data_IF_825449360620
#
_entry.id   IF_825449360620
#
_cell.length_a   1.000
_cell.length_b   1.000
_cell.length_c   1.000
_cell.angle_alpha   90.00
_cell.angle_beta   90.00
_cell.angle_gamma   90.00
#
_symmetry.space_group_name_H-M   'P 1'
#
loop_
_entity.id
_entity.type
_entity.pdbx_description
1 polymer ?
#
# COMPACT_ATOMS: atom_id res chain seq x y z
N UNK A 1 11.84 59.44 -11.69
CA UNK A 1 12.43 58.77 -13.59
C UNK A 1 11.98 57.52 -13.30
N UNK A 2 11.03 57.12 -14.59
CA UNK A 2 10.35 55.43 -14.94
C UNK A 2 11.19 55.00 -15.43
N UNK A 3 11.69 53.81 -15.00
CA UNK A 3 12.48 53.07 -15.98
C UNK A 3 11.38 51.37 -16.50
N UNK A 4 10.99 51.44 -17.62
CA UNK A 4 9.63 50.88 -17.82
C UNK A 4 9.83 49.54 -18.36
N UNK A 5 8.91 48.39 -18.15
CA UNK A 5 8.88 47.53 -19.04
C UNK A 5 9.27 46.88 -20.05
N UNK A 6 9.89 46.13 -20.61
CA UNK A 6 10.15 45.48 -21.79
C UNK A 6 9.52 44.22 -21.63
N UNK A 7 8.12 43.92 -22.59
CA UNK A 7 7.71 42.60 -22.61
C UNK A 7 8.68 41.30 -23.39
N UNK A 8 8.48 40.31 -22.53
CA UNK A 8 8.66 39.21 -22.88
C UNK A 8 7.67 38.51 -24.25
N UNK A 9 8.02 39.02 -24.82
CA UNK A 9 7.23 38.26 -26.79
C UNK A 9 7.36 36.82 -26.17
N UNK A 10 5.90 36.08 -25.72
CA UNK A 10 5.77 34.85 -27.04
C UNK A 10 6.10 34.70 -27.94
N UNK A 11 7.43 33.21 -27.90
CA UNK A 11 7.45 32.96 -29.96
C UNK A 11 6.18 31.95 -30.00
N UNK A 12 5.80 33.01 -30.55
CA UNK A 12 4.63 32.18 -31.70
C UNK A 12 4.63 31.04 -31.91
N UNK A 13 4.02 30.31 -31.74
CA UNK A 13 3.89 28.74 -32.52
C UNK A 13 3.57 28.10 -33.77
N UNK A 14 3.06 29.54 -34.54
CA UNK A 14 3.24 29.31 -36.00
C UNK A 14 4.50 29.57 -36.25
N UNK A 15 5.85 30.39 -35.76
CA UNK A 15 6.73 30.77 -36.11
C UNK A 15 7.50 29.43 -36.48
N UNK A 16 7.57 28.69 -35.74
CA UNK A 16 8.41 27.32 -35.39
C UNK A 16 7.61 25.93 -36.33
N UNK A 17 6.45 26.11 -36.40
CA UNK A 17 5.75 25.38 -37.91
C UNK A 17 6.37 26.24 -39.55
N UNK A 18 6.78 27.23 -39.64
CA UNK A 18 6.74 28.39 -40.60
C UNK A 18 8.57 27.97 -40.85
N UNK A 19 9.55 28.27 -39.51
CA UNK A 19 10.70 27.56 -39.87
C UNK A 19 11.20 26.29 -40.15
N UNK A 20 10.02 25.70 -39.84
CA UNK A 20 10.20 23.78 -39.98
C UNK A 20 9.94 23.63 -41.89
N UNK A 21 8.61 24.50 -42.41
CA UNK A 21 8.48 24.51 -43.38
C UNK A 21 9.85 25.23 -44.39
N UNK A 22 10.51 26.11 -43.87
CA UNK A 22 11.45 26.81 -44.55
C UNK A 22 12.60 26.02 -45.04
N UNK A 23 12.51 25.32 -43.64
CA UNK A 23 13.89 24.09 -43.66
C UNK A 23 13.74 23.13 -45.05
N UNK A 24 12.43 22.79 -45.26
CA UNK A 24 12.22 21.63 -45.67
C UNK A 24 12.17 22.26 -47.35
N UNK A 25 12.26 23.46 -47.38
CA UNK A 25 12.56 23.67 -48.57
C UNK A 25 14.08 24.22 -49.21
N UNK A 26 15.09 23.76 -48.95
CA UNK A 26 16.15 23.68 -49.51
C UNK A 26 16.96 22.48 -49.30
N UNK A 27 17.17 22.31 -50.40
CA UNK A 27 18.15 20.47 -51.20
C UNK A 27 19.81 20.82 -50.77
N UNK A 28 19.96 21.01 -49.26
CA UNK A 28 21.31 20.90 -49.50
C UNK A 28 21.42 20.73 -47.88
N UNK A 29 22.46 19.68 -47.62
CA UNK A 29 21.89 19.11 -46.51
C UNK A 29 22.88 19.43 -45.34
N UNK A 30 23.58 20.39 -45.44
CA UNK A 30 24.95 21.66 -44.95
C UNK A 30 24.13 22.45 -43.87
N UNK A 31 23.19 23.26 -44.05
CA UNK A 31 22.57 24.45 -43.85
C UNK A 31 21.23 23.97 -43.01
N UNK A 32 20.78 22.90 -43.30
CA UNK A 32 19.65 22.53 -42.60
C UNK A 32 20.39 22.03 -41.01
N UNK A 33 20.99 21.24 -40.76
CA UNK A 33 21.97 20.79 -39.78
C UNK A 33 22.05 21.98 -38.93
N UNK A 34 22.82 23.03 -39.19
CA UNK A 34 23.45 24.27 -38.45
C UNK A 34 21.84 24.87 -38.00
N UNK A 35 20.89 24.83 -38.44
CA UNK A 35 19.37 25.62 -38.06
C UNK A 35 18.91 24.55 -36.71
N UNK A 36 19.10 23.50 -37.11
CA UNK A 36 18.72 22.36 -35.77
C UNK A 36 19.34 22.70 -34.98
N UNK A 37 20.61 22.32 -35.06
CA UNK A 37 22.05 22.39 -34.29
C UNK A 37 21.88 23.70 -33.02
N UNK A 38 21.44 25.03 -34.03
CA UNK A 38 21.13 26.30 -32.85
C UNK A 38 19.59 26.31 -32.36
N UNK A 39 18.66 25.68 -32.94
CA UNK A 39 17.43 25.36 -32.10
C UNK A 39 17.52 24.27 -31.20
N UNK A 40 18.32 23.34 -30.99
CA UNK A 40 18.59 21.96 -29.91
C UNK A 40 19.66 22.65 -29.19
N UNK A 41 20.77 23.81 -28.85
CA UNK A 41 21.05 24.62 -28.66
C UNK A 41 20.74 25.59 -28.09
N UNK A 42 19.72 26.33 -28.20
CA UNK A 42 19.05 27.30 -27.34
C UNK A 42 17.57 26.42 -26.54
N UNK A 43 17.30 25.17 -26.79
CA UNK A 43 16.32 24.88 -25.96
C UNK A 43 17.57 23.67 -24.70
N UNK A 44 17.90 24.10 -25.35
CA UNK A 44 19.02 22.89 -23.78
C UNK A 44 19.56 23.84 -22.84
N UNK A 45 19.28 25.32 -22.95
CA UNK A 45 19.83 26.26 -22.25
C UNK A 45 18.63 27.57 -21.56
N UNK A 46 17.36 26.88 -21.61
CA UNK A 46 16.48 27.39 -21.02
C UNK A 46 15.61 25.97 -20.55
N UNK A 47 15.93 25.44 -19.38
CA UNK A 47 15.38 24.72 -18.67
C UNK A 47 14.54 25.49 -17.54
N UNK A 48 13.41 25.69 -18.70
CA UNK A 48 12.64 26.92 -17.62
C UNK A 48 11.46 25.28 -16.62
N UNK A 49 11.19 25.82 -15.47
CA UNK A 49 10.46 24.86 -14.39
C UNK A 49 9.63 24.39 -14.93
N UNK A 50 8.54 25.73 -15.77
CA UNK A 50 7.06 24.75 -16.64
C UNK A 50 7.74 23.86 -17.74
N UNK A 51 8.62 23.77 -18.55
CA UNK A 51 8.69 22.28 -19.25
C UNK A 51 8.66 21.18 -18.40
N UNK A 52 9.81 20.73 -17.23
CA UNK A 52 9.47 20.36 -16.03
C UNK A 52 8.33 19.63 -15.70
N UNK A 53 7.35 21.04 -14.87
CA UNK A 53 6.00 20.77 -14.98
C UNK A 53 4.87 20.07 -15.72
N UNK A 54 5.16 20.45 -17.14
CA UNK A 54 4.65 19.79 -18.24
C UNK A 54 4.81 17.85 -18.25
N UNK A 55 5.83 18.04 -18.23
CA UNK A 55 6.49 16.18 -18.09
C UNK A 55 6.03 15.91 -17.26
N UNK A 56 6.10 16.78 -16.11
CA UNK A 56 5.54 15.59 -14.59
C UNK A 56 4.23 15.66 -14.78
N UNK A 57 3.30 16.18 -15.45
CA UNK A 57 1.77 16.66 -15.82
C UNK A 57 1.13 15.08 -16.85
N UNK A 58 2.16 14.70 -17.49
CA UNK A 58 2.39 13.42 -18.45
C UNK A 58 2.05 12.29 -17.61
N UNK A 59 0.76 12.35 -16.79
CA UNK A 59 0.03 11.54 -16.13
C UNK A 59 1.06 10.42 -15.09
N UNK A 60 0.67 10.68 -13.76
CA UNK A 60 1.48 9.96 -12.90
C UNK A 60 0.24 8.19 -13.40
N UNK A 61 1.38 7.65 -13.84
CA UNK A 61 0.27 6.30 -14.54
C UNK A 61 -0.31 5.68 -13.10
N UNK A 62 0.20 5.50 -12.50
CA UNK A 62 -0.19 4.85 -10.96
C UNK A 62 -1.28 5.68 -9.95
N UNK A 63 -1.64 7.20 -10.54
CA UNK A 63 -2.59 7.49 -9.74
C UNK A 63 -3.81 7.07 -10.40
N UNK A 64 -3.38 6.69 -11.41
CA UNK A 64 -4.97 6.64 -12.57
C UNK A 64 -5.43 5.20 -12.04
N UNK A 65 -4.36 4.15 -11.57
CA UNK A 65 -4.03 3.10 -11.54
C UNK A 65 -5.08 2.83 -9.37
N UNK A 66 -4.88 3.42 -9.23
CA UNK A 66 -4.96 4.33 -7.90
C UNK A 66 -6.67 4.39 -7.66
N UNK A 67 -7.08 5.29 -8.52
CA UNK A 67 -8.06 6.01 -8.70
C UNK A 67 -9.24 4.86 -9.25
N UNK A 68 -9.10 4.00 -10.12
CA UNK A 68 -9.53 3.01 -10.70
C UNK A 68 -9.56 1.78 -9.39
N UNK A 69 -8.88 1.62 -8.87
CA UNK A 69 -8.67 0.64 -7.24
C UNK A 69 -9.64 1.51 -6.69
N UNK A 70 -9.80 2.31 -6.23
CA UNK A 70 -10.18 3.20 -5.09
C UNK A 70 -12.06 2.52 -5.55
N UNK A 71 -12.64 3.21 -6.72
CA UNK A 71 -14.19 2.90 -6.86
C UNK A 71 -14.14 1.34 -6.99
N UNK A 72 -13.15 0.34 -7.10
CA UNK A 72 -13.27 -1.26 -6.98
C UNK A 72 -13.50 -1.85 -5.93
N UNK A 73 -12.64 -1.20 -5.11
CA UNK A 73 -13.00 -1.64 -3.88
C UNK A 73 -13.75 -0.65 -3.10
N UNK A 74 -14.42 0.37 -3.57
CA UNK A 74 -16.24 0.54 -3.08
C UNK A 74 -16.64 -0.03 -3.03
N UNK A 75 -16.85 -1.06 -4.37
CA UNK A 75 -17.98 -1.94 -4.52
C UNK A 75 -17.75 -2.42 -3.94
N UNK A 76 -16.40 -3.38 -3.86
CA UNK A 76 -16.25 -4.46 -2.91
C UNK A 76 -16.84 -4.32 -1.85
N UNK A 77 -16.51 -3.39 -1.14
CA UNK A 77 -16.75 -2.70 0.69
C UNK A 77 -18.63 -3.01 0.41
N UNK A 78 -19.16 -2.67 -0.66
CA UNK A 78 -20.77 -3.25 -0.48
C UNK A 78 -20.95 -4.21 -0.34
N UNK A 79 -20.53 -5.11 -1.19
CA UNK A 79 -20.91 -6.59 -0.79
C UNK A 79 -20.77 -7.21 0.29
N UNK A 80 -19.48 -6.99 0.95
CA UNK A 80 -19.27 -7.29 2.25
C UNK A 80 -20.25 -6.71 2.89
N UNK A 81 -20.56 -5.47 2.99
CA UNK A 81 -21.61 -5.13 4.01
C UNK A 81 -23.34 -5.79 3.88
N UNK A 82 -23.43 -6.22 2.48
CA UNK A 82 -24.69 -6.83 2.61
C UNK A 82 -24.66 -8.51 2.39
N UNK A 83 -23.80 -9.02 2.73
CA UNK A 83 -23.31 -10.16 3.06
C UNK A 83 -23.18 -10.41 4.59
N UNK A 84 -23.01 -8.95 5.70
CA UNK A 84 -22.85 -9.19 6.93
C UNK A 84 -25.14 -9.01 7.55
N UNK A 85 -25.42 -8.72 6.41
CA UNK A 85 -27.31 -8.20 6.53
C UNK A 85 -28.03 -9.82 6.49
N UNK A 86 -27.10 -10.49 5.77
CA UNK A 86 -27.58 -11.83 5.34
C UNK A 86 -27.18 -13.34 6.41
N UNK A 87 -27.76 -14.23 6.87
CA UNK A 87 -26.92 -15.54 6.94
C UNK A 87 -25.65 -15.98 6.33
N UNK A 88 -24.95 -16.11 7.04
CA UNK A 88 -23.21 -16.24 5.92
C UNK A 88 -22.66 -17.95 6.06
N UNK A 89 -22.88 -18.04 5.26
CA UNK A 89 -21.79 -19.48 4.66
C UNK A 89 -20.68 -19.56 4.56
N UNK A 90 -20.24 -20.19 6.21
CA UNK A 90 -18.86 -20.47 6.73
C UNK A 90 -18.83 -21.93 5.84
N UNK A 91 -17.19 -21.56 5.71
CA UNK A 91 -16.39 -22.78 5.37
C UNK A 91 -14.43 -22.31 6.20
N UNK A 92 -14.15 -24.12 6.35
CA UNK A 92 -12.27 -24.07 7.20
C UNK A 92 -11.70 -24.32 5.70
N UNK A 93 -10.90 -23.12 6.19
CA UNK A 93 -9.12 -23.44 5.10
C UNK A 93 -8.44 -24.57 5.79
N UNK A 94 -7.21 -23.72 6.38
CA UNK A 94 -6.40 -25.02 6.74
C UNK A 94 -6.05 -25.38 8.35
N UNK A 95 -7.27 -24.43 8.78
CA UNK A 95 -7.59 -24.99 10.51
C UNK A 95 -9.38 -24.60 10.72
N UNK A 96 -9.91 -25.16 12.09
CA UNK A 96 -10.68 -24.69 12.04
C UNK A 96 -11.24 -23.57 12.64
N UNK A 97 -10.15 -22.48 12.96
CA UNK A 97 -10.38 -21.03 12.94
C UNK A 97 -9.34 -20.34 12.04
N UNK A 98 -9.19 -20.85 11.06
CA UNK A 98 -9.10 -20.30 9.26
C UNK A 98 -10.03 -19.90 8.40
N UNK A 99 -11.00 -19.09 8.14
CA UNK A 99 -12.42 -19.26 7.88
C UNK A 99 -12.00 -18.53 6.69
N UNK A 100 -13.14 -19.32 5.38
CA UNK A 100 -13.66 -18.40 4.40
C UNK A 100 -14.92 -18.63 4.22
N UNK A 101 -15.55 -17.27 3.49
CA UNK A 101 -16.83 -17.81 3.22
C UNK A 101 -16.66 -17.36 1.59
N UNK A 102 -18.26 -17.72 0.87
CA UNK A 102 -18.32 -17.28 -0.54
C UNK A 102 -18.06 -16.16 -0.75
N UNK A 103 -18.17 -15.11 0.13
CA UNK A 103 -17.99 -13.42 -0.32
C UNK A 103 -16.46 -13.03 0.08
N UNK A 104 -15.63 -13.67 0.56
CA UNK A 104 -14.18 -13.48 0.31
C UNK A 104 -13.73 -13.65 -1.68
N UNK A 105 -14.61 -14.74 -1.73
CA UNK A 105 -13.78 -15.44 -3.14
C UNK A 105 -14.70 -14.58 -4.30
N UNK A 106 -15.83 -14.23 -3.91
CA UNK A 106 -16.83 -13.00 -4.49
C UNK A 106 -15.87 -11.60 -4.52
N UNK A 107 -15.59 -11.34 -3.78
CA UNK A 107 -15.07 -10.15 -3.82
C UNK A 107 -13.54 -10.11 -4.24
N UNK A 108 -12.84 -11.18 -4.16
CA UNK A 108 -11.48 -10.98 -5.04
C UNK A 108 -11.56 -11.34 -6.24
N UNK A 109 -12.46 -12.30 -6.68
CA UNK A 109 -12.78 -12.25 -8.16
C UNK A 109 -13.68 -11.05 -8.76
N UNK A 110 -13.99 -10.06 -7.85
CA UNK A 110 -14.52 -8.76 -8.50
C UNK A 110 -13.37 -8.47 -9.00
N UNK A 111 -12.78 -8.27 -7.70
CA UNK A 111 -11.40 -7.24 -7.51
C UNK A 111 -10.74 -7.04 -8.96
N UNK A 112 -10.00 -8.50 -9.13
CA UNK A 112 -9.29 -9.06 -10.13
C UNK A 112 -10.07 -9.25 -11.06
N UNK A 113 -10.74 -9.43 -11.62
CA UNK A 113 -11.48 -9.36 -12.73
C UNK A 113 -11.81 -7.98 -13.07
N UNK A 114 -11.79 -6.80 -12.47
CA UNK A 114 -12.21 -5.19 -12.76
C UNK A 114 -10.65 -4.56 -13.07
N UNK A 115 -9.73 -5.49 -12.33
CA UNK A 115 -8.18 -4.82 -12.59
C UNK A 115 -8.01 -5.22 -13.39
N UNK A 116 -7.91 -6.63 -13.92
CA UNK A 116 -7.56 -7.25 -14.89
C UNK A 116 -8.43 -6.69 -16.34
N UNK A 117 -9.18 -6.49 -16.70
CA UNK A 117 -10.00 -5.74 -17.59
C UNK A 117 -9.02 -4.69 -18.69
N UNK A 118 -8.75 -4.06 -17.07
CA UNK A 118 -8.22 -2.53 -17.65
C UNK A 118 -6.70 -2.66 -17.84
N UNK A 119 -5.96 -3.54 -16.98
CA UNK A 119 -4.67 -3.77 -16.80
C UNK A 119 -4.27 -5.08 -17.12
N UNK A 120 -4.39 -5.45 -18.28
CA UNK A 120 -3.98 -7.34 -18.61
C UNK A 120 -2.99 -7.76 -18.23
N UNK A 121 -1.60 -7.07 -18.56
CA UNK A 121 -0.74 -7.07 -18.15
C UNK A 121 0.55 -7.17 -17.02
N UNK A 122 -0.54 -6.88 -16.07
CA UNK A 122 -0.33 -6.48 -14.41
C UNK A 122 -0.58 -7.99 -13.70
N UNK A 123 0.69 -8.18 -13.16
CA UNK A 123 0.29 -9.46 -11.76
C UNK A 123 -0.63 -9.18 -10.48
N UNK A 124 -0.92 -10.24 -9.93
CA UNK A 124 -1.54 -10.48 -9.11
C UNK A 124 -1.53 -11.37 -7.61
N UNK A 125 -1.62 -11.04 -6.54
CA UNK A 125 -1.17 -12.05 -5.42
C UNK A 125 -2.25 -11.96 -5.06
N UNK A 126 -3.44 -12.84 -4.88
CA UNK A 126 -4.37 -12.92 -3.87
C UNK A 126 -4.30 -13.59 -2.99
N UNK A 127 -5.35 -13.72 -1.82
CA UNK A 127 -5.21 -14.70 -1.22
C UNK A 127 -6.14 -16.01 -1.23
N UNK A 128 -7.05 -15.90 -1.40
CA UNK A 128 -8.12 -17.05 -1.97
C UNK A 128 -7.15 -17.38 -3.16
N UNK A 129 -6.87 -16.83 -4.02
CA UNK A 129 -6.21 -16.91 -5.37
C UNK A 129 -4.81 -18.44 -5.25
N UNK A 130 -4.33 -17.89 -4.14
CA UNK A 130 -3.31 -18.48 -3.55
C UNK A 130 -3.57 -19.53 -2.70
N UNK A 131 -4.58 -19.67 -1.95
CA UNK A 131 -5.43 -20.92 -1.82
C UNK A 131 -5.81 -21.73 -2.42
N UNK A 132 -6.04 -21.34 -3.61
CA UNK A 132 -6.60 -22.11 -5.11
C UNK A 132 -5.24 -22.59 -5.29
N UNK A 133 -4.05 -22.45 -5.37
CA UNK A 133 -2.79 -22.85 -5.78
C UNK A 133 -2.01 -22.04 -6.75
N UNK A 134 -2.57 -20.78 -6.84
CA UNK A 134 -1.96 -19.55 -7.58
C UNK A 134 -0.39 -19.22 -6.86
N UNK A 135 0.20 -19.13 -7.49
CA UNK A 135 1.83 -17.97 -6.49
C UNK A 135 2.25 -17.53 -5.87
N UNK A 136 2.23 -17.28 -4.91
CA UNK A 136 2.61 -16.20 -4.27
C UNK A 136 3.82 -15.21 -4.61
N UNK A 137 4.79 -14.90 -5.96
CA UNK A 137 5.78 -14.51 -6.09
C UNK A 137 5.89 -12.63 -6.47
N UNK A 138 6.40 -12.62 -5.68
CA UNK A 138 6.50 -10.75 -6.11
C UNK A 138 7.37 -10.43 -7.07
N UNK A 139 7.05 -10.42 -8.02
CA UNK A 139 8.16 -9.90 -9.19
C UNK A 139 8.77 -8.01 -9.21
N UNK A 140 9.06 -8.08 -10.48
CA UNK A 140 9.83 -6.27 -10.58
C UNK A 140 8.54 -5.78 -11.29
N UNK A 141 7.83 -6.06 -11.81
CA UNK A 141 6.52 -5.94 -12.52
C UNK A 141 5.11 -5.35 -11.88
N UNK A 142 4.55 -4.30 -11.77
CA UNK A 142 3.28 -4.07 -11.72
C UNK A 142 2.41 -5.55 -10.95
N UNK A 143 2.23 -4.96 -9.69
CA UNK A 143 1.43 -6.12 -8.73
C UNK A 143 0.35 -6.08 -8.21
N UNK A 144 -0.57 -6.86 -7.87
CA UNK A 144 -1.79 -6.05 -6.99
C UNK A 144 -1.57 -7.07 -6.01
N UNK A 145 -1.83 -7.02 -5.03
CA UNK A 145 -1.73 -7.50 -3.54
C UNK A 145 -2.93 -7.34 -2.84
N UNK A 146 -4.11 -8.16 -3.19
CA UNK A 146 -5.04 -8.20 -2.58
C UNK A 146 -5.34 -9.31 -1.03
N UNK A 147 -5.89 -8.43 -0.17
CA UNK A 147 -7.01 -9.20 0.85
C UNK A 147 -8.35 -8.96 0.55
N UNK A 148 -9.17 -9.80 0.16
CA UNK A 148 -10.23 -9.62 -0.09
C UNK A 148 -11.73 -9.57 1.38
N UNK A 149 -11.64 -10.11 2.29
CA UNK A 149 -11.68 -9.71 3.36
C UNK A 149 -11.06 -10.19 4.74
N UNK A 150 -10.16 -9.28 4.87
CA UNK A 150 -8.75 -8.82 6.59
C UNK A 150 -9.91 -9.12 7.48
N UNK A 151 -9.59 -9.88 8.44
CA UNK A 151 -10.88 -10.06 9.47
C UNK A 151 -11.88 -10.93 9.12
N UNK A 152 -11.75 -12.06 8.37
CA UNK A 152 -12.59 -13.16 7.98
C UNK A 152 -13.74 -13.76 9.59
N UNK A 153 -12.62 -13.67 10.66
CA UNK A 153 -13.35 -14.17 11.39
C UNK A 153 -14.07 -12.96 12.25
N UNK A 154 -14.08 -11.87 12.21
CA UNK A 154 -14.59 -10.59 12.92
C UNK A 154 -15.67 -10.37 11.88
N UNK A 155 -15.87 -10.32 10.71
CA UNK A 155 -16.90 -10.91 9.31
C UNK A 155 -18.05 -12.24 10.03
N UNK A 156 -17.15 -13.33 9.84
CA UNK A 156 -18.52 -14.08 10.67
C UNK A 156 -19.15 -13.80 11.83
N UNK A 157 -18.72 -13.51 12.56
CA UNK A 157 -19.15 -13.01 14.43
C UNK A 157 -19.31 -11.91 14.36
N UNK A 158 -19.81 -11.11 13.08
CA UNK A 158 -20.56 -9.14 12.80
C UNK A 158 -19.39 -8.68 13.74
N UNK A 159 -18.03 -8.79 14.24
CA UNK A 159 -17.08 -7.85 14.90
C UNK A 159 -17.39 -6.60 13.92
N UNK A 160 -17.16 -5.60 14.17
CA UNK A 160 -17.35 -4.38 13.37
C UNK A 160 -15.63 -4.01 13.39
N UNK A 161 -14.46 -4.95 13.06
CA UNK A 161 -13.82 -4.83 12.22
C UNK A 161 -13.38 -5.58 10.82
N UNK A 162 -14.03 -5.12 9.60
CA UNK A 162 -13.56 -5.91 8.53
C UNK A 162 -13.13 -5.21 7.21
N UNK A 163 -12.10 -5.29 6.49
CA UNK A 163 -11.91 -4.28 5.56
C UNK A 163 -11.31 -5.38 4.22
N UNK A 164 -11.23 -4.68 3.00
CA UNK A 164 -10.90 -4.85 2.32
C UNK A 164 -9.36 -4.28 1.85
N UNK A 165 -8.48 -4.81 1.56
CA UNK A 165 -6.86 -4.76 1.24
C UNK A 165 -6.18 -4.71 0.32
N UNK A 166 -5.93 -3.44 -0.68
CA UNK A 166 -5.41 -3.59 -1.59
C UNK A 166 -3.91 -2.85 -2.01
N UNK A 167 -2.53 -3.66 -2.26
CA UNK A 167 -1.15 -2.52 -2.19
C UNK A 167 -1.04 -3.21 -3.70
N UNK A 168 -0.37 -1.86 -4.01
CA UNK A 168 0.15 -1.73 -5.58
C UNK A 168 1.47 -2.24 -5.42
N UNK A 169 2.47 -2.74 -5.99
CA UNK A 169 3.61 -2.42 -5.85
C UNK A 169 4.18 -2.52 -7.65
N UNK A 170 5.79 -1.88 -7.82
CA UNK A 170 6.55 -1.82 -8.98
C UNK A 170 7.78 -2.22 -8.55
N UNK A 171 8.83 -2.89 -9.07
CA UNK A 171 10.30 -3.39 -8.48
C UNK A 171 10.27 -3.91 -7.27
N UNK A 172 9.07 -4.40 -6.90
CA UNK A 172 9.02 -4.95 -5.41
C UNK A 172 8.67 -4.13 -4.45
N UNK A 173 8.85 -2.70 -4.32
CA UNK A 173 8.15 -1.82 -4.07
C UNK A 173 6.47 -1.24 -3.95
N UNK A 174 6.40 -1.21 -2.25
CA UNK A 174 4.81 -0.48 -2.47
C UNK A 174 4.93 0.85 -2.91
N UNK A 175 3.80 1.12 -4.26
CA UNK A 175 3.66 2.36 -5.04
C UNK A 175 2.33 2.77 -4.32
N UNK A 176 1.21 2.30 -3.79
CA UNK A 176 -0.17 2.82 -3.21
C UNK A 176 -0.70 1.86 -2.74
N UNK A 177 -1.61 1.97 -1.16
CA UNK A 177 -2.21 1.55 -0.27
C UNK A 177 -3.70 1.37 -0.38
N UNK A 178 -4.70 0.93 -0.25
CA UNK A 178 -5.99 1.42 -0.20
C UNK A 178 -6.64 -0.22 0.81
N UNK A 179 -7.05 0.53 2.34
CA UNK A 179 -7.52 -0.14 2.88
C UNK A 179 -9.03 0.54 3.25
N UNK A 180 -10.46 -0.72 2.85
CA UNK A 180 -11.90 -0.04 3.32
C UNK A 180 -11.99 -0.71 4.50
N UNK A 181 -12.20 -0.15 5.58
CA UNK A 181 -13.05 -0.39 7.02
C UNK A 181 -14.59 -0.53 6.60
N UNK A 182 -14.68 -1.41 6.43
CA UNK A 182 -16.23 -1.53 5.38
C UNK A 182 -17.96 -1.05 6.59
N UNK A 183 -17.53 -1.55 7.74
CA UNK A 183 -18.52 -1.53 9.03
C UNK A 183 -18.43 0.04 9.18
N UNK A 184 -17.10 0.45 9.23
CA UNK A 184 -16.93 1.95 9.62
C UNK A 184 -17.20 3.10 8.15
N UNK A 185 -17.11 3.00 7.54
CA UNK A 185 -17.35 3.34 5.93
C UNK A 185 -16.18 4.40 5.93
N UNK A 186 -14.92 3.62 6.23
CA UNK A 186 -13.60 4.23 6.04
C UNK A 186 -12.62 3.87 5.19
N UNK A 187 -12.59 4.85 3.95
CA UNK A 187 -11.68 4.68 3.08
C UNK A 187 -10.48 5.07 2.87
N UNK A 188 -9.04 3.88 3.91
CA UNK A 188 -7.85 4.85 3.81
C UNK A 188 -7.28 4.57 2.35
N UNK A 189 -6.56 5.48 2.07
CA UNK A 189 -5.47 5.34 0.63
C UNK A 189 -3.85 6.10 1.03
N UNK A 190 -3.42 5.75 0.48
CA UNK A 190 -1.93 6.52 0.83
C UNK A 190 -1.06 6.11 -0.77
N UNK A 191 -0.40 7.19 -1.58
CA UNK A 191 -0.03 6.66 -2.73
C UNK A 191 1.66 7.17 -2.44
N UNK A 192 2.72 7.01 -2.65
CA UNK A 192 4.13 7.41 -2.40
C UNK A 192 4.55 8.58 -2.79
N UNK A 193 5.03 9.51 -1.68
CA UNK A 193 5.47 10.60 -1.77
C UNK A 193 3.83 11.77 -1.97
N UNK A 194 2.99 10.95 -1.55
CA UNK A 194 1.52 12.14 -1.96
C UNK A 194 1.00 11.94 -0.50
N UNK A 195 1.40 11.42 0.29
CA UNK A 195 0.99 11.38 2.10
C UNK A 195 -0.34 10.25 1.86
N UNK A 196 -0.94 10.31 3.38
CA UNK A 196 -2.04 9.01 3.96
C UNK A 196 -3.26 9.87 4.09
N UNK A 197 -4.20 9.24 3.14
CA UNK A 197 -5.66 10.13 3.91
C UNK A 197 -6.95 9.10 4.20
N UNK A 198 -8.14 9.22 4.99
CA UNK A 198 -8.70 8.98 5.66
C UNK A 198 -10.17 9.46 4.49
N UNK A 199 -11.09 9.02 4.38
CA UNK A 199 -11.97 9.56 3.75
C UNK A 199 -11.67 10.61 2.89
N UNK A 200 -10.59 11.04 2.38
CA UNK A 200 -10.20 12.35 1.35
C UNK A 200 -9.49 13.18 3.13
N UNK A 201 -9.16 13.22 4.47
CA UNK A 201 -8.46 13.82 5.08
C UNK A 201 -7.33 13.49 5.54
N UNK A 202 -6.22 13.93 5.49
CA UNK A 202 -5.08 13.72 5.94
C UNK A 202 -5.03 13.41 7.18
N UNK A 203 -4.34 12.23 7.07
CA UNK A 203 -3.62 11.15 8.57
C UNK A 203 -2.02 11.44 8.83
N UNK A 204 -1.56 11.10 9.69
CA UNK A 204 -0.32 11.15 10.59
C UNK A 204 -0.37 10.05 11.72
N UNK A 205 0.58 9.54 11.48
CA UNK A 205 0.89 8.82 12.84
C UNK A 205 0.84 9.72 14.05
N UNK A 206 1.10 9.09 15.89
CA UNK A 206 1.25 10.12 16.78
C UNK A 206 2.42 10.33 16.88
N UNK A 207 3.59 10.14 16.83
CA UNK A 207 4.61 10.60 16.81
C UNK A 207 5.55 10.07 18.02
N UNK A 208 4.69 9.39 18.92
CA UNK A 208 5.32 9.00 20.49
C UNK A 208 6.61 8.46 20.26
N UNK A 209 7.46 8.83 20.82
CA UNK A 209 9.00 8.17 21.02
C UNK A 209 9.13 7.55 22.78
N UNK A 210 8.03 7.49 23.37
CA UNK A 210 8.77 6.79 25.05
C UNK A 210 7.53 5.52 24.69
N UNK A 211 7.75 4.49 24.79
CA UNK A 211 7.49 3.28 24.95
C UNK A 211 5.98 2.97 26.17
N UNK A 212 6.87 3.52 27.16
CA UNK A 212 6.00 3.80 28.46
C UNK A 212 4.80 4.07 28.17
N UNK A 213 4.92 5.08 27.27
CA UNK A 213 3.25 5.86 26.82
C UNK A 213 2.47 5.50 25.66
N UNK A 214 2.75 4.84 25.10
CA UNK A 214 2.09 3.76 23.62
C UNK A 214 1.11 2.90 24.03
N UNK A 215 0.55 2.91 23.05
CA UNK A 215 -0.84 1.92 23.08
C UNK A 215 -0.29 0.73 21.90
N UNK A 216 0.48 -0.18 22.26
CA UNK A 216 0.37 -0.92 21.24
C UNK A 216 -0.85 -2.14 20.45
N UNK A 217 -1.53 -2.26 19.70
CA UNK A 217 -1.94 -3.62 19.11
C UNK A 217 -0.88 -4.95 18.58
N UNK A 218 -2.05 -5.99 18.52
CA UNK A 218 -0.87 -7.25 17.79
C UNK A 218 -2.26 -8.26 17.81
N UNK A 219 -2.12 -9.36 17.41
CA UNK A 219 -3.14 -10.35 17.61
C UNK A 219 -2.55 -11.66 17.73
N UNK A 220 -3.17 -12.93 18.26
CA UNK A 220 -3.51 -13.77 18.98
C UNK A 220 -2.59 -14.72 17.87
N UNK A 221 -2.88 -14.68 16.60
CA UNK A 221 -2.67 -15.51 15.13
C UNK A 221 -3.10 -16.22 15.34
N UNK A 222 -4.04 -17.14 13.80
CA UNK A 222 -4.71 -18.04 13.98
C UNK A 222 -3.77 -19.93 13.64
N UNK A 223 -2.74 -19.88 13.91
CA UNK A 223 -2.28 -21.30 14.36
C UNK A 223 -2.33 -21.53 15.63
N UNK A 224 -3.10 -22.79 16.20
CA UNK A 224 -2.91 -23.12 17.07
C UNK A 224 -1.86 -24.67 17.59
N UNK A 225 -0.78 -24.02 17.07
CA UNK A 225 0.16 -24.67 17.66
C UNK A 225 0.84 -24.39 19.32
N UNK A 226 1.05 -25.38 20.13
CA UNK A 226 1.42 -25.15 21.65
C UNK A 226 2.50 -23.97 21.92
N UNK A 227 3.59 -24.62 21.09
CA UNK A 227 4.57 -23.66 20.93
C UNK A 227 4.58 -21.99 20.68
N UNK A 228 3.85 -22.09 18.69
CA UNK A 228 3.53 -20.54 18.43
C UNK A 228 2.81 -19.92 19.64
N UNK A 229 1.69 -20.45 19.54
CA UNK A 229 1.06 -19.73 20.96
C UNK A 229 1.69 -19.24 22.26
N UNK A 230 2.61 -20.44 22.94
CA UNK A 230 3.46 -19.61 24.14
C UNK A 230 3.84 -18.54 23.40
N UNK A 231 4.98 -18.56 22.71
CA UNK A 231 5.61 -17.26 22.18
C UNK A 231 5.05 -16.37 21.81
N UNK A 232 3.85 -16.36 21.26
CA UNK A 232 3.12 -15.19 20.82
C UNK A 232 2.51 -14.82 22.71
N UNK A 233 1.78 -15.87 23.62
CA UNK A 233 1.95 -14.90 24.66
C UNK A 233 2.70 -14.56 25.57
N UNK A 234 3.54 -15.39 25.54
CA UNK A 234 5.24 -15.03 26.21
C UNK A 234 5.48 -13.15 25.34
N UNK A 235 5.60 -12.97 23.80
CA UNK A 235 5.17 -11.58 23.40
C UNK A 235 4.85 -10.72 23.86
N UNK A 236 3.95 -10.89 24.06
CA UNK A 236 2.69 -9.71 24.82
C UNK A 236 2.96 -9.22 26.31
N UNK A 237 3.04 -10.75 27.12
CA UNK A 237 3.67 -10.16 28.39
C UNK A 237 4.85 -9.75 28.41
N UNK A 238 6.08 -9.82 27.24
CA UNK A 238 6.89 -8.89 27.58
C UNK A 238 6.88 -7.73 27.10
N UNK A 239 5.80 -7.04 26.34
CA UNK A 239 5.51 -5.77 26.12
C UNK A 239 4.94 -5.16 27.09
N UNK A 240 3.72 -6.10 27.53
CA UNK A 240 3.24 -5.53 29.07
C UNK A 240 4.11 -5.30 29.92
N UNK A 241 5.43 -5.55 30.10
CA UNK A 241 5.90 -5.52 31.52
C UNK A 241 7.54 -4.19 30.58
N UNK A 242 7.27 -3.84 29.44
CA UNK A 242 7.87 -2.21 29.37
C UNK A 242 6.69 -1.39 29.36
N UNK A 243 6.54 -1.67 30.61
CA UNK A 243 4.94 -0.51 31.13
C UNK A 243 4.53 0.30 29.66
N UNK A 244 4.27 -0.37 28.96
CA UNK A 244 3.17 -0.02 27.96
C UNK A 244 2.18 0.78 28.64
N UNK A 245 0.96 1.44 28.12
CA UNK A 245 -0.17 1.96 28.42
C UNK A 245 -1.35 0.94 28.13
N UNK A 246 -1.13 -0.06 27.42
CA UNK A 246 -2.05 -0.99 26.83
C UNK A 246 -1.36 -2.16 25.50
N UNK A 247 -2.56 -3.08 25.61
CA UNK A 247 -2.41 -3.67 24.06
C UNK A 247 -3.70 -4.18 23.55
N UNK A 248 -3.71 -4.28 22.64
CA UNK A 248 -5.02 -4.08 21.78
C UNK A 248 -5.30 -4.85 20.78
N UNK A 249 -6.20 -6.19 20.57
CA UNK A 249 -6.32 -7.07 19.38
C UNK A 249 -7.70 -6.77 18.58
N UNK A 250 -7.78 -5.68 17.88
CA UNK A 250 -8.85 -5.67 16.79
C UNK A 250 -9.38 -6.74 15.74
N UNK A 251 -8.19 -7.32 15.35
CA UNK A 251 -8.68 -8.87 14.66
C UNK A 251 -8.54 -8.64 13.15
N UNK A 252 -8.12 -7.54 12.75
CA UNK A 252 -7.70 -7.13 11.52
C UNK A 252 -6.30 -6.34 11.02
N UNK A 253 -5.68 -6.99 10.62
CA UNK A 253 -4.17 -6.45 10.50
C UNK A 253 -3.80 -5.15 9.68
N UNK A 254 -4.90 -5.19 8.40
CA UNK A 254 -4.77 -3.69 7.82
C UNK A 254 -5.48 -2.70 8.81
N UNK A 255 -6.73 -3.32 8.95
CA UNK A 255 -7.12 -1.84 10.28
C UNK A 255 -6.12 -1.90 10.84
N UNK A 256 -5.45 -2.45 11.55
CA UNK A 256 -4.38 -2.45 13.03
C UNK A 256 -3.43 -0.95 12.03
N UNK A 257 -2.84 -1.68 11.24
CA UNK A 257 -2.03 -0.77 10.52
C UNK A 257 -2.68 0.69 10.13
N UNK A 258 -4.10 0.96 10.10
CA UNK A 258 -4.28 1.93 9.67
C UNK A 258 -4.55 2.86 10.83
N UNK A 259 -5.14 2.01 11.78
CA UNK A 259 -4.84 3.11 13.43
C UNK A 259 -3.70 3.05 13.89
N UNK A 260 -2.62 2.80 13.22
CA UNK A 260 -1.43 3.31 13.66
C UNK A 260 -1.15 4.65 13.08
N UNK A 261 -1.35 4.57 11.34
CA UNK A 261 -1.10 5.45 10.41
C UNK A 261 -2.48 6.75 11.09
N UNK A 262 -3.10 6.55 11.71
CA UNK A 262 -4.71 8.03 12.16
C UNK A 262 -3.31 8.27 13.53
N UNK A 263 -2.58 7.67 13.70
CA UNK A 263 -2.05 8.12 15.15
C UNK A 263 -3.08 7.23 16.63
N UNK A 264 -3.88 6.86 16.50
CA UNK A 264 -4.60 5.93 17.01
C UNK A 264 -4.65 4.76 18.07
N UNK A 265 -3.43 4.21 17.64
CA UNK A 265 -2.07 3.95 18.37
C UNK A 265 -0.83 4.01 17.98
N UNK A 266 0.32 3.79 18.79
CA UNK A 266 2.15 3.70 18.80
C UNK A 266 2.43 2.82 17.83
N UNK A 267 2.16 1.36 17.97
CA UNK A 267 2.16 0.49 16.97
C UNK A 267 1.57 -0.39 17.20
N UNK A 268 2.25 -1.09 15.80
CA UNK A 268 1.49 -2.65 15.90
C UNK A 268 2.73 -3.50 15.09
N UNK A 269 2.47 -4.87 15.76
CA UNK A 269 3.67 -5.87 15.74
C UNK A 269 2.45 -6.87 15.16
N UNK A 270 3.10 -8.06 14.06
CA UNK A 270 2.74 -9.20 14.36
C UNK A 270 3.72 -10.54 13.12
N UNK A 271 3.39 -11.45 13.74
CA UNK A 271 4.28 -12.73 13.51
C UNK A 271 3.42 -13.80 12.45
N UNK A 272 3.67 -14.29 11.04
CA UNK A 272 2.67 -15.28 10.92
C UNK A 272 1.48 -14.64 9.68
N UNK A 273 1.66 -13.54 9.09
CA UNK A 273 0.71 -12.67 8.32
C UNK A 273 1.29 -12.60 6.98
N UNK A 274 0.52 -12.71 6.13
CA UNK A 274 0.74 -12.51 4.88
C UNK A 274 1.06 -11.36 4.24
N UNK A 275 1.53 -11.29 3.09
CA UNK A 275 1.86 -10.05 2.12
C UNK A 275 0.60 -9.33 1.94
N UNK A 276 -0.66 -10.04 1.81
CA UNK A 276 -1.81 -9.41 1.30
C UNK A 276 -2.54 -8.51 2.83
N UNK A 277 -2.26 -9.09 4.16
CA UNK A 277 -2.67 -8.27 5.04
C UNK A 277 -1.70 -7.43 5.17
N UNK A 278 -0.62 -6.76 4.86
CA UNK A 278 0.37 -6.23 5.00
C UNK A 278 0.64 -4.84 4.01
N UNK A 279 0.59 -5.56 2.78
CA UNK A 279 0.74 -4.35 1.85
C UNK A 279 0.04 -3.38 1.65
N UNK A 280 -1.32 -2.91 1.49
CA UNK A 280 -2.06 -1.71 1.67
C UNK A 280 -1.46 -0.98 3.26
N UNK A 281 -1.84 -1.39 4.03
CA UNK A 281 -1.50 -0.67 5.68
C UNK A 281 -0.19 -0.33 5.75
N UNK A 282 1.30 -0.85 4.57
CA UNK A 282 2.48 -0.51 4.77
C UNK A 282 2.56 1.06 4.20
N UNK A 283 1.91 0.80 3.28
CA UNK A 283 1.78 2.32 2.15
C UNK A 283 1.41 3.52 3.09
N UNK A 284 -0.01 3.34 4.12
CA UNK A 284 -0.76 4.13 4.28
C UNK A 284 0.40 4.42 6.22
N UNK A 285 0.88 3.35 6.48
CA UNK A 285 1.90 3.91 7.93
C UNK A 285 2.63 4.71 7.09
N UNK A 286 3.75 4.28 6.13
CA UNK A 286 5.06 5.09 5.92
C UNK A 286 4.70 6.54 5.30
N UNK A 287 3.42 6.63 4.70
CA UNK A 287 2.98 7.85 4.18
C UNK A 287 2.25 8.79 5.19
N UNK A 288 2.09 8.71 6.00
CA UNK A 288 1.39 8.82 7.55
C UNK A 288 2.61 9.68 8.45
N UNK A 289 3.71 8.89 8.03
CA UNK A 289 5.49 9.27 8.52
C UNK A 289 5.73 8.66 9.53
N UNK A 290 4.84 7.18 9.59
CA UNK A 290 5.50 6.14 10.48
C UNK A 290 6.65 5.27 9.83
N UNK A 291 7.08 4.68 10.77
CA UNK A 291 7.89 3.62 9.98
C UNK A 291 7.67 2.09 10.10
N UNK A 292 8.35 0.98 9.30
CA UNK A 292 7.94 -0.18 9.25
C UNK A 292 9.51 -1.05 8.93
N UNK A 293 9.66 -2.35 10.12
CA UNK A 293 10.46 -2.85 9.98
C UNK A 293 10.22 -4.27 10.44
N UNK A 294 11.21 -5.17 10.38
CA UNK A 294 11.27 -6.69 10.53
C UNK A 294 11.03 -6.67 11.85
N UNK A 295 10.17 -7.62 12.47
CA UNK A 295 10.54 -8.23 14.37
C UNK A 295 11.43 -7.89 14.75
N UNK A 296 13.16 -8.88 13.58
CA UNK A 296 14.37 -8.74 14.34
C UNK A 296 14.67 -7.26 14.24
N UNK A 297 14.21 -5.79 13.96
CA UNK A 297 14.14 -4.78 13.96
C UNK A 297 15.35 -4.33 12.25
N UNK A 298 15.34 -5.27 11.57
CA UNK A 298 16.04 -5.12 10.43
C UNK A 298 14.96 -4.88 9.16
N UNK A 299 15.67 -4.38 8.37
CA UNK A 299 14.52 -3.88 6.85
C UNK A 299 13.71 -4.18 6.78
N UNK A 300 12.42 -4.18 6.75
CA UNK A 300 11.21 -4.60 6.56
C UNK A 300 11.18 -5.44 5.04
N UNK A 301 10.72 -6.73 5.05
CA UNK A 301 10.68 -7.44 3.92
C UNK A 301 9.08 -8.10 3.81
N UNK A 302 8.76 -7.58 2.61
CA UNK A 302 6.82 -7.70 2.34
C UNK A 302 6.39 -9.51 2.48
N UNK A 303 7.50 -10.49 2.31
CA UNK A 303 7.51 -11.75 1.85
C UNK A 303 7.72 -12.28 3.00
N UNK A 304 7.84 -11.62 4.08
CA UNK A 304 8.61 -12.31 4.96
C UNK A 304 7.71 -13.03 6.63
N UNK A 305 6.77 -12.37 6.64
CA UNK A 305 5.68 -13.02 7.64
C UNK A 305 5.75 -12.11 8.45
N UNK A 306 6.41 -10.97 8.71
CA UNK A 306 6.56 -10.37 9.62
C UNK A 306 6.55 -8.72 9.50
N UNK A 307 6.13 -8.08 10.78
CA UNK A 307 6.58 -7.09 10.98
C UNK A 307 6.40 -5.74 12.11
N UNK A 308 7.08 -5.24 12.60
CA UNK A 308 6.56 -3.94 13.31
C UNK A 308 6.45 -2.69 12.22
N UNK A 309 5.18 -2.29 12.68
CA UNK A 309 4.92 -0.56 12.32
C UNK A 309 4.96 0.43 13.66
N UNK A 310 4.86 1.17 13.75
CA UNK A 310 5.28 2.37 14.67
C UNK A 310 5.09 3.60 13.72
N UNK A 311 4.52 4.48 15.05
CA UNK A 311 4.83 6.14 14.84
C UNK A 311 6.22 6.97 14.94
N UNK A 312 6.99 5.91 15.66
CA UNK A 312 8.46 6.55 15.40
C UNK A 312 9.51 5.13 15.51
N UNK A 313 10.83 5.03 14.88
CA UNK A 313 12.09 4.78 14.53
C UNK A 313 12.28 3.70 16.56
N UNK A 314 12.27 4.95 16.91
CA UNK A 314 12.55 4.41 18.61
C UNK A 314 11.46 3.50 19.52
N UNK A 315 10.33 3.71 19.13
CA UNK A 315 9.15 2.80 19.58
C UNK A 315 9.22 1.02 18.83
N UNK A 316 9.42 0.97 17.38
CA UNK A 316 9.55 0.05 16.55
C UNK A 316 10.89 -1.04 16.93
N UNK A 317 11.80 0.12 17.07
CA UNK A 317 13.58 -0.53 17.90
C UNK A 317 13.20 -1.53 19.42
N UNK A 318 12.58 0.03 19.82
CA UNK A 318 12.76 -0.74 21.44
C UNK A 318 11.70 -2.37 21.36
N UNK A 319 10.53 -2.46 20.37
CA UNK A 319 8.98 -3.39 20.78
C UNK A 319 10.29 -4.47 20.25
N UNK A 320 11.20 -4.50 18.87
CA UNK A 320 11.85 -5.63 18.14
C UNK A 320 13.14 -6.40 19.33
N UNK A 321 13.70 -5.40 20.15
CA UNK A 321 13.64 -5.86 21.38
C UNK A 321 13.55 -6.79 22.34
N UNK A 322 12.45 -6.72 22.41
CA UNK A 322 11.55 -7.73 23.19
C UNK A 322 10.64 -9.14 23.00
N UNK A 323 10.46 -9.21 21.36
CA UNK A 323 10.17 -9.81 20.40
C UNK A 323 10.85 -10.92 20.87
N UNK A 324 10.60 -12.27 20.85
CA UNK A 324 11.05 -13.52 20.09
C UNK A 324 10.11 -14.09 19.02
N UNK A 325 11.07 -14.18 17.80
CA UNK A 325 10.83 -14.39 16.33
C UNK A 325 10.76 -16.19 16.34
N UNK A 326 9.71 -16.75 15.75
CA UNK A 326 9.31 -17.89 15.70
C UNK A 326 9.16 -18.07 14.14
N UNK A 327 9.61 -19.61 14.02
CA UNK A 327 9.67 -19.75 12.56
C UNK A 327 7.69 -19.72 11.62
N UNK A 328 7.63 -19.15 10.95
CA UNK A 328 6.39 -18.47 9.85
C UNK A 328 6.62 -18.91 8.50
N UNK A 329 8.22 -19.55 8.39
CA UNK A 329 7.87 -19.84 6.62
C UNK A 329 7.71 -18.02 5.73
N UNK A 330 7.84 -18.57 4.77
CA UNK A 330 7.87 -16.95 4.06
C UNK A 330 6.45 -17.23 2.66
N UNK A 331 6.25 -16.32 2.76
CA UNK A 331 5.47 -15.96 1.06
C UNK A 331 5.82 -16.57 -0.02
N UNK A 332 6.87 -16.59 -0.23
CA UNK A 332 7.89 -16.87 -1.75
C UNK A 332 8.83 -18.23 -1.69
N UNK A 333 8.74 -19.01 -0.36
CA UNK A 333 8.80 -20.25 -0.60
C UNK A 333 8.48 -20.89 -1.38
N UNK A 334 9.50 -22.21 -1.53
CA UNK A 334 8.44 -23.02 -2.59
C UNK A 334 7.51 -24.19 -1.64
N UNK A 335 6.31 -24.60 -2.59
CA UNK A 335 6.09 -25.23 -1.86
C UNK A 335 6.31 -26.85 -1.56
N UNK A 336 6.23 -26.98 -0.62
CA UNK A 336 7.09 -28.47 -0.43
C UNK A 336 5.89 -29.33 -0.80
N UNK A 337 6.29 -29.79 -1.60
CA UNK A 337 5.46 -31.06 -2.42
C UNK A 337 5.44 -32.60 -1.67
#
# INVERSE_FOLDING_TARGET
>A
MSIGHQTLHLIDPFLFIRLLYIAGQYDNTSNAVVCVFIAVGVIKNSSSRAQQTLINDMTDSWQECMNHCVDVTKQAGKIVREALEKDIAVMEKSSPTDLVTETDQRVEKLIISAIREKYPTHCFIGEESVAAGAPSVLSDGPTWIIDPIDGTTNFVHRFPFVSVSIGFTVNKEVEFGIVYSCMEDKMYTARRGKGAFCNGLPIKVSGQEDITKSLVLTEMGLKKDPEHFKTVMDNIQKILNVPVHGVRCPGSAAVNMCLVACGAADAYYHQGIYCWDMAGGAALVTEAGGVIVDITGGPFDLMSRRLIVASSPRVAQRIAQELTVFPCGRDDAPCSH
#
